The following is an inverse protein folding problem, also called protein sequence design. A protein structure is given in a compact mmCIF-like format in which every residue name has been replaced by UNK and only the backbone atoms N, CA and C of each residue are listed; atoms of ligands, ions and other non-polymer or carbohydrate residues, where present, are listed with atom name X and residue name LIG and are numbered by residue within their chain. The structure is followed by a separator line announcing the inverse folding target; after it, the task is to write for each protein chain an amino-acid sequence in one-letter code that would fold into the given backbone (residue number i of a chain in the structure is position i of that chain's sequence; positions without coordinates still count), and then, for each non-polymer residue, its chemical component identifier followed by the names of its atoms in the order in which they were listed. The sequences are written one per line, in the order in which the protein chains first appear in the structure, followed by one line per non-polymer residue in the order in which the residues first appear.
data_IF_939689094719
#
_entry.id   IF_939689094719
#
_cell.length_a   1.000
_cell.length_b   1.000
_cell.length_c   1.000
_cell.angle_alpha   90.00
_cell.angle_beta   90.00
_cell.angle_gamma   90.00
#
_symmetry.space_group_name_H-M   'P 1'
#
loop_
_entity.id
_entity.type
_entity.pdbx_description
1 polymer ?
#
# COMPACT_ATOMS: atom_id res chain seq x y z
N UNK A 1 3.14 -6.68 -21.48
CA UNK A 1 1.87 -6.89 -21.03
C UNK A 1 1.14 -8.02 -20.26
N UNK A 2 0.60 -7.46 -19.25
CA UNK A 2 0.06 -8.18 -18.10
C UNK A 2 -1.03 -9.57 -18.46
N UNK A 3 -0.03 -10.68 -17.95
CA UNK A 3 -0.64 -11.80 -18.50
C UNK A 3 -2.50 -12.12 -17.61
N UNK A 4 -3.24 -11.57 -18.00
CA UNK A 4 -4.49 -11.92 -16.94
C UNK A 4 -5.30 -10.83 -17.81
N UNK A 5 -6.78 -11.09 -18.14
CA UNK A 5 -7.80 -10.58 -18.89
C UNK A 5 -8.96 -10.44 -17.74
N UNK A 6 -9.09 -10.44 -17.04
CA UNK A 6 -9.78 -10.37 -15.87
C UNK A 6 -9.60 -10.21 -14.34
N UNK A 7 -9.97 -9.03 -13.72
CA UNK A 7 -9.62 -8.71 -12.69
C UNK A 7 -10.88 -8.23 -11.54
N UNK A 8 -11.14 -9.39 -10.67
CA UNK A 8 -12.09 -8.96 -9.54
C UNK A 8 -11.06 -8.33 -8.09
N UNK A 9 -12.34 -6.72 -8.03
CA UNK A 9 -11.94 -6.43 -6.86
C UNK A 9 -12.90 -6.50 -5.56
N UNK A 10 -12.99 -7.23 -4.66
CA UNK A 10 -13.72 -7.59 -3.54
C UNK A 10 -13.27 -6.23 -2.43
N UNK A 11 -14.20 -5.46 -2.57
CA UNK A 11 -14.76 -4.46 -2.03
C UNK A 11 -14.14 -2.97 -2.51
N UNK A 12 -15.39 -1.89 -2.26
CA UNK A 12 -14.67 -1.05 -3.46
C UNK A 12 -14.06 0.75 -2.62
N UNK A 13 -13.06 -0.11 -1.76
CA UNK A 13 -12.78 1.11 -0.89
C UNK A 13 -11.66 1.78 -1.33
N UNK A 14 -11.27 2.64 -1.21
CA UNK A 14 -9.73 3.65 -1.32
C UNK A 14 -8.81 2.73 -2.11
N UNK A 15 -8.31 1.90 -1.64
CA UNK A 15 -7.28 1.22 -1.85
C UNK A 15 -7.62 0.42 -3.53
N UNK A 16 -8.86 -0.34 -3.61
CA UNK A 16 -9.59 -0.91 -4.78
C UNK A 16 -9.77 0.74 -5.84
N UNK A 17 -10.29 1.78 -5.56
CA UNK A 17 -9.62 2.97 -6.25
C UNK A 17 -8.66 3.24 -6.83
N UNK A 18 -7.60 3.27 -5.88
CA UNK A 18 -6.30 3.45 -6.56
C UNK A 18 -5.92 2.17 -7.41
N UNK A 19 -5.60 0.98 -7.59
CA UNK A 19 -5.71 0.08 -8.63
C UNK A 19 -6.34 0.31 -9.64
N UNK A 20 -7.74 0.64 -9.88
CA UNK A 20 -8.83 0.98 -10.40
C UNK A 20 -8.02 2.04 -11.67
N UNK A 21 -7.84 2.62 -10.60
CA UNK A 21 -6.68 3.98 -11.90
C UNK A 21 -6.00 3.81 -12.08
N UNK A 22 -4.87 3.00 -11.46
CA UNK A 22 -3.59 2.47 -11.99
C UNK A 22 -3.81 1.75 -12.95
N UNK A 23 -4.86 0.59 -13.17
CA UNK A 23 -4.78 -0.37 -14.43
C UNK A 23 -5.32 0.39 -15.69
N UNK A 24 -6.07 1.65 -15.55
CA UNK A 24 -7.11 2.27 -16.55
C UNK A 24 -6.27 3.24 -17.25
N UNK A 25 -5.40 3.87 -16.36
CA UNK A 25 -4.09 4.69 -16.78
C UNK A 25 -3.16 4.07 -17.93
N UNK A 26 -2.71 2.96 -17.22
CA UNK A 26 -1.98 2.32 -18.17
C UNK A 26 -2.22 1.53 -19.37
N UNK A 27 -3.75 1.65 -19.83
CA UNK A 27 -4.76 1.25 -20.55
C UNK A 27 -4.21 -0.71 -20.96
N UNK A 28 -4.05 -0.95 -19.87
CA UNK A 28 -3.67 -2.51 -19.66
C UNK A 28 -4.53 -3.53 -20.28
N UNK A 29 -5.78 -3.36 -20.68
CA UNK A 29 -6.38 -4.19 -21.58
C UNK A 29 -7.12 -4.98 -20.65
N UNK A 30 -7.37 -4.61 -19.41
CA UNK A 30 -7.80 -5.90 -18.67
C UNK A 30 -8.98 -5.66 -18.53
N UNK A 31 -10.66 -6.55 -18.03
CA UNK A 31 -11.39 -5.96 -17.94
C UNK A 31 -11.60 -6.18 -16.29
N UNK A 32 -12.22 -4.97 -15.59
CA UNK A 32 -12.73 -4.90 -14.16
C UNK A 32 -13.90 -4.97 -13.20
N UNK A 33 -13.90 -6.05 -12.85
CA UNK A 33 -14.91 -5.85 -11.92
C UNK A 33 -15.14 -6.10 -10.75
N UNK A 34 -15.91 -5.33 -9.66
CA UNK A 34 -15.73 -4.68 -8.35
C UNK A 34 -16.88 -5.12 -7.66
N UNK A 35 -16.56 -6.32 -6.60
CA UNK A 35 -18.04 -5.82 -5.59
C UNK A 35 -17.91 -5.37 -4.17
N UNK A 36 -18.81 -4.17 -3.99
CA UNK A 36 -18.87 -3.26 -2.96
C UNK A 36 -20.70 -3.49 -2.62
N UNK A 37 -20.44 -3.90 -1.06
CA UNK A 37 -21.98 -4.02 -0.67
C UNK A 37 -22.90 -2.67 -0.40
N UNK A 38 -22.23 -1.50 0.32
CA UNK A 38 -22.59 -0.63 -0.08
C UNK A 38 -23.47 0.18 -1.33
N UNK A 39 -24.47 -0.07 -1.47
CA UNK A 39 -25.03 0.49 -2.68
C UNK A 39 -25.00 2.28 -2.93
N UNK A 40 -24.75 3.22 -1.82
CA UNK A 40 -24.12 4.68 -2.50
C UNK A 40 -22.75 4.17 -3.06
N UNK A 41 -21.70 3.42 -2.26
CA UNK A 41 -20.52 3.32 -3.09
C UNK A 41 -20.81 3.03 -4.24
N UNK A 42 -21.46 1.44 -4.49
CA UNK A 42 -21.51 1.11 -6.25
C UNK A 42 -22.05 2.81 -6.82
N UNK A 43 -22.55 3.41 -6.67
CA UNK A 43 -23.35 4.44 -7.13
C UNK A 43 -22.08 5.22 -7.52
N UNK A 44 -21.29 5.69 -6.59
CA UNK A 44 -19.85 6.67 -6.81
C UNK A 44 -19.23 5.99 -7.55
N UNK A 45 -19.05 4.48 -7.47
CA UNK A 45 -17.64 4.21 -8.60
C UNK A 45 -18.50 4.27 -9.58
N UNK A 46 -19.63 3.50 -10.04
CA UNK A 46 -19.67 3.83 -11.43
C UNK A 46 -20.03 5.27 -11.58
N UNK A 47 -20.12 5.94 -11.11
CA UNK A 47 -20.31 7.30 -11.89
C UNK A 47 -18.62 7.82 -11.91
N UNK A 48 -17.96 7.62 -11.25
CA UNK A 48 -16.87 7.32 -11.17
C UNK A 48 -15.36 7.05 -12.16
N UNK A 49 -16.06 5.74 -12.87
CA UNK A 49 -15.21 4.56 -13.35
C UNK A 49 -16.40 4.01 -14.68
N UNK A 50 -17.05 4.57 -15.45
CA UNK A 50 -18.14 4.18 -16.01
C UNK A 50 -17.77 2.70 -17.04
N UNK A 51 -16.73 2.02 -17.06
CA UNK A 51 -16.06 1.15 -17.67
C UNK A 51 -15.69 -0.08 -16.94
N UNK A 52 -16.21 0.34 -15.41
CA UNK A 52 -15.99 -1.09 -14.74
C UNK A 52 -17.03 -1.28 -14.15
N UNK A 53 -17.29 -2.57 -14.42
CA UNK A 53 -18.40 -3.75 -14.07
C UNK A 53 -18.48 -3.25 -12.43
N UNK A 54 -19.59 -2.89 -11.55
CA UNK A 54 -19.85 -2.94 -10.23
C UNK A 54 -20.97 -3.74 -9.78
N UNK A 55 -20.59 -4.29 -9.23
CA UNK A 55 -21.80 -5.61 -8.71
C UNK A 55 -22.31 -5.31 -7.03
N UNK A 56 -22.91 -6.12 -6.58
CA UNK A 56 -23.29 -6.19 -5.19
C UNK A 56 -23.13 -7.60 -4.60
N UNK A 57 -22.32 -8.76 -5.09
CA UNK A 57 -22.29 -9.27 -4.76
C UNK A 57 -20.83 -9.93 -4.82
N UNK A 58 -19.44 -10.72 -4.17
CA UNK A 58 -18.63 -11.20 -3.75
C UNK A 58 -18.38 -12.14 -4.85
N UNK A 59 -19.84 -13.22 -4.79
CA UNK A 59 -19.43 -14.17 -5.54
C UNK A 59 -19.27 -14.07 -7.00
N UNK A 60 -20.27 -13.59 -7.49
CA UNK A 60 -20.59 -13.05 -9.01
C UNK A 60 -19.38 -12.43 -9.28
N UNK A 61 -19.06 -11.60 -8.62
CA UNK A 61 -17.57 -11.02 -8.98
C UNK A 61 -16.14 -12.14 -9.41
N UNK A 62 -16.17 -12.53 -8.58
CA UNK A 62 -14.99 -13.68 -8.01
C UNK A 62 -15.09 -14.52 -9.11
N UNK A 63 -16.41 -15.31 -9.41
CA UNK A 63 -16.76 -16.28 -10.31
C UNK A 63 -15.95 -15.78 -11.93
N UNK A 64 -16.41 -14.49 -11.74
CA UNK A 64 -16.03 -14.01 -13.50
C UNK A 64 -14.31 -13.49 -13.57
N UNK A 65 -13.91 -13.18 -12.34
CA UNK A 65 -12.67 -13.17 -12.33
C UNK A 65 -11.55 -14.28 -12.63
N UNK A 66 -10.55 -13.52 -13.37
CA UNK A 66 -9.02 -14.91 -12.88
C UNK A 66 -8.24 -14.44 -12.22
N UNK A 67 -8.04 -13.17 -11.62
CA UNK A 67 -7.62 -12.85 -10.52
C UNK A 67 -8.84 -11.87 -9.33
N UNK A 68 -8.34 -12.36 -8.76
CA UNK A 68 -8.97 -11.73 -7.40
C UNK A 68 -8.89 -11.04 -6.12
N UNK A 69 -8.74 -9.54 -6.17
CA UNK A 69 -8.15 -9.02 -5.12
C UNK A 69 -9.08 -8.51 -3.97
N UNK A 70 -7.93 -9.16 -2.92
CA UNK A 70 -9.34 -8.75 -1.42
C UNK A 70 -8.97 -8.15 -0.94
N UNK A 71 -9.77 -6.78 -1.24
CA UNK A 71 -9.98 -5.32 -1.17
C UNK A 71 -10.46 -4.75 0.76
N UNK A 72 -10.81 -5.56 0.64
CA UNK A 72 -12.01 -5.28 2.26
C UNK A 72 -11.07 -5.14 3.93
N UNK A 73 -11.58 -4.58 4.66
CA UNK A 73 -10.81 -4.61 5.88
C UNK A 73 -10.97 -5.30 6.49
N UNK A 74 -9.60 -6.00 7.10
CA UNK A 74 -8.92 -7.41 8.37
C UNK A 74 -10.37 -7.75 8.89
N UNK A 75 -10.99 -7.00 9.43
CA UNK A 75 -12.38 -7.53 10.26
C UNK A 75 -13.76 -8.43 9.15
N UNK A 76 -13.51 -7.89 8.21
CA UNK A 76 -14.13 -8.91 7.23
C UNK A 76 -14.16 -9.50 6.43
N UNK A 77 -12.43 -10.14 6.97
CA UNK A 77 -12.14 -11.20 5.66
C UNK A 77 -12.26 -12.11 6.01
N UNK A 78 -12.81 -12.91 6.83
CA UNK A 78 -13.52 -14.47 6.97
C UNK A 78 -15.18 -14.13 6.32
N UNK A 79 -15.72 -13.22 6.51
CA UNK A 79 -17.35 -13.21 6.06
C UNK A 79 -17.06 -12.88 4.17
N UNK A 80 -16.26 -12.54 4.03
CA UNK A 80 -15.68 -12.13 2.17
C UNK A 80 -14.83 -13.19 1.69
N UNK A 81 -14.40 -14.41 2.89
CA UNK A 81 -13.96 -15.75 2.49
C UNK A 81 -15.13 -16.62 1.78
N UNK A 82 -15.69 -16.45 2.78
CA UNK A 82 -17.01 -17.63 2.89
C UNK A 82 -17.78 -16.87 1.83
N UNK A 83 -18.23 -16.09 1.06
CA UNK A 83 -18.81 -15.67 0.03
C UNK A 83 -18.21 -16.17 -0.91
N UNK A 84 -16.70 -15.96 -1.30
CA UNK A 84 -16.09 -16.58 -2.39
C UNK A 84 -15.43 -18.07 -2.63
N UNK A 85 -15.29 -18.79 -1.28
CA UNK A 85 -14.96 -20.15 -1.06
C UNK A 85 -15.08 -21.47 -2.05
N UNK A 86 -16.35 -21.35 -2.86
CA UNK A 86 -16.91 -22.68 -3.71
C UNK A 86 -16.52 -22.00 -5.38
N UNK A 87 -16.81 -20.74 -5.35
CA UNK A 87 -16.41 -20.00 -7.12
C UNK A 87 -14.52 -19.73 -6.91
N UNK A 88 -14.09 -19.63 -6.15
CA UNK A 88 -12.35 -19.34 -6.11
C UNK A 88 -11.52 -20.76 -6.72
N UNK A 89 -11.28 -20.98 -8.03
CA UNK A 89 -10.55 -22.65 -8.07
C UNK A 89 -9.20 -22.44 -7.80
N UNK A 90 -8.14 -23.48 -8.24
CA UNK A 90 -6.99 -23.42 -7.85
C UNK A 90 -6.58 -22.42 -9.64
N UNK A 91 -7.41 -23.01 -10.77
CA UNK A 91 -7.06 -22.02 -12.06
C UNK A 91 -7.17 -20.44 -11.60
N UNK A 92 -7.49 -20.04 -10.53
CA UNK A 92 -7.95 -18.42 -10.36
C UNK A 92 -6.86 -17.89 -9.13
N UNK A 93 -5.75 -16.73 -9.76
CA UNK A 93 -5.42 -16.00 -8.48
C UNK A 93 -6.12 -15.49 -7.34
N UNK A 94 -5.56 -15.45 -6.09
CA UNK A 94 -6.20 -14.41 -5.10
C UNK A 94 -4.51 -13.67 -4.71
N UNK A 95 -5.52 -12.52 -4.28
CA UNK A 95 -4.30 -11.22 -4.11
C UNK A 95 -5.20 -10.26 -2.86
N UNK A 96 -4.37 -10.97 -1.66
CA UNK A 96 -4.75 -10.06 -0.55
C UNK A 96 -4.29 -8.74 0.09
N UNK A 97 -4.96 -7.75 -0.16
CA UNK A 97 -4.49 -6.14 0.66
C UNK A 97 -4.72 -6.14 1.92
N UNK A 98 -5.41 -7.45 2.59
CA UNK A 98 -5.45 -7.03 3.70
C UNK A 98 -4.50 -7.30 5.05
N UNK A 99 -4.75 -6.24 5.78
CA UNK A 99 -3.21 -5.85 7.09
C UNK A 99 -3.90 -6.69 7.77
N UNK A 100 -2.59 -7.99 8.89
CA UNK A 100 -2.50 -8.69 9.18
C UNK A 100 -3.14 -9.99 9.15
N UNK A 101 -3.40 -10.43 7.72
CA UNK A 101 -4.18 -11.65 7.56
C UNK A 101 -3.02 -12.25 6.33
N UNK A 102 -2.68 -13.40 7.45
CA UNK A 102 -1.17 -13.72 6.90
C UNK A 102 -2.10 -15.13 5.59
N UNK A 103 -0.95 -15.19 4.37
CA UNK A 103 -1.32 -16.26 3.51
C UNK A 103 -2.19 -17.59 4.25
N UNK A 104 -1.57 -18.19 4.84
CA UNK A 104 -2.24 -19.71 5.49
C UNK A 104 -3.39 -19.55 6.20
N UNK A 105 -3.44 -18.20 6.67
CA UNK A 105 -5.15 -17.82 7.00
C UNK A 105 -5.94 -17.58 5.66
N UNK A 106 -5.85 -17.07 4.50
CA UNK A 106 -6.59 -16.97 3.92
C UNK A 106 -6.82 -18.65 3.02
N UNK A 107 -5.63 -19.15 2.35
CA UNK A 107 -5.83 -20.40 1.88
C UNK A 107 -6.11 -21.76 2.64
N UNK A 108 -6.34 -21.50 4.21
CA UNK A 108 -7.58 -22.74 4.86
C UNK A 108 -8.71 -22.26 4.56
N UNK A 109 -9.01 -20.92 4.18
CA UNK A 109 -10.40 -20.65 3.98
C UNK A 109 -10.93 -20.95 2.37
N UNK A 110 -9.96 -21.19 1.38
CA UNK A 110 -10.37 -21.26 -0.15
C UNK A 110 -10.21 -23.25 -0.22
N UNK A 111 -10.49 -23.76 -1.34
CA UNK A 111 -10.37 -24.79 -1.97
C UNK A 111 -8.94 -25.39 -1.57
N UNK A 112 -8.63 -26.63 -1.29
CA UNK A 112 -6.96 -26.66 -1.95
C UNK A 112 -6.47 -26.71 -3.26
N UNK A 113 -5.19 -26.01 -2.83
CA UNK A 113 -4.25 -25.89 -4.46
C UNK A 113 -4.37 -24.57 -4.58
N UNK A 114 -5.45 -23.54 -4.14
CA UNK A 114 -5.66 -22.34 -4.71
C UNK A 114 -4.41 -21.22 -4.47
N UNK A 115 -3.45 -20.44 -5.01
CA UNK A 115 -2.96 -20.17 -5.18
C UNK A 115 -3.00 -18.34 -4.69
N UNK A 116 -2.58 -17.87 -3.67
CA UNK A 116 -2.35 -16.87 -2.85
C UNK A 116 -1.49 -16.20 -2.61
N UNK A 117 -1.65 -14.80 -3.75
CA UNK A 117 -0.59 -13.46 -3.01
C UNK A 117 -0.79 -12.60 -2.04
N UNK A 118 0.07 -12.49 -1.09
CA UNK A 118 -0.34 -11.16 0.17
C UNK A 118 0.38 -9.86 -0.30
N UNK A 119 -0.10 -8.81 -0.52
CA UNK A 119 0.35 -7.42 -1.30
C UNK A 119 0.03 -6.58 0.29
N UNK A 120 1.00 -5.89 0.50
CA UNK A 120 0.87 -4.76 1.41
C UNK A 120 0.90 -3.34 0.75
N UNK A 121 0.09 -2.50 0.11
CA UNK A 121 0.30 -1.05 -0.65
C UNK A 121 0.10 -0.02 0.50
N UNK A 122 0.25 0.79 0.24
CA UNK A 122 -0.12 1.71 1.38
C UNK A 122 -0.92 3.34 0.49
N UNK A 123 -1.06 4.54 1.60
CA UNK A 123 -1.79 4.90 1.04
C UNK A 123 -1.52 6.54 -0.35
N UNK A 124 -0.67 6.56 -0.31
CA UNK A 124 0.36 7.38 -1.43
C UNK A 124 -0.28 6.98 -2.73
N UNK A 125 -0.83 5.43 -2.63
CA UNK A 125 -0.71 4.53 -4.19
C UNK A 125 -2.50 5.54 -4.82
N UNK A 126 -3.33 5.73 -4.11
CA UNK A 126 -4.08 7.12 -4.83
C UNK A 126 -3.76 8.26 -5.78
N UNK A 127 -2.32 8.63 -5.54
CA UNK A 127 -1.81 9.48 -6.20
C UNK A 127 -0.92 8.91 -7.34
N UNK A 128 -0.67 7.07 -7.05
CA UNK A 128 0.10 6.94 -8.01
C UNK A 128 1.96 6.44 -7.68
N UNK A 129 1.98 6.69 -5.88
CA UNK A 129 3.19 6.91 -4.96
C UNK A 129 3.43 6.06 -4.16
N UNK A 130 2.35 5.00 -4.66
CA UNK A 130 2.44 4.16 -3.69
C UNK A 130 3.94 3.23 -3.09
N UNK A 131 4.11 2.86 -2.29
CA UNK A 131 5.29 1.55 -1.83
C UNK A 131 4.53 0.09 -1.32
N UNK A 132 4.24 -0.80 -2.39
CA UNK A 132 3.71 -2.31 -2.10
C UNK A 132 5.03 -3.35 -1.64
N UNK A 133 4.96 -3.75 -0.36
CA UNK A 133 5.59 -5.27 -0.96
C UNK A 133 4.38 -6.55 -1.27
N UNK A 134 5.23 -7.62 -1.84
CA UNK A 134 4.40 -8.68 -2.29
C UNK A 134 5.14 -9.94 -1.60
N UNK A 135 4.32 -11.23 -1.41
CA UNK A 135 5.21 -12.35 -0.97
C UNK A 135 3.78 -13.51 -1.29
N UNK A 136 4.36 -14.57 -1.74
CA UNK A 136 3.78 -15.70 -2.13
C UNK A 136 3.42 -16.39 -0.98
N UNK A 137 1.94 -17.01 -0.77
CA UNK A 137 1.70 -18.25 -0.11
C UNK A 137 2.02 -19.32 -0.92
N UNK A 138 1.28 -20.55 -0.14
CA UNK A 138 2.40 -22.01 -0.48
C UNK A 138 1.81 -22.45 -1.67
N UNK A 139 1.17 -22.10 -2.76
CA UNK A 139 0.86 -22.28 -4.23
C UNK A 139 1.07 -21.74 -5.26
N UNK A 140 1.15 -20.51 -4.60
CA UNK A 140 1.43 -19.35 -5.70
C UNK A 140 3.08 -19.46 -6.25
N UNK A 141 3.02 -18.92 -7.86
CA UNK A 141 4.33 -19.57 -8.39
C UNK A 141 5.20 -18.09 -8.25
N UNK A 142 6.56 -18.39 -9.07
CA UNK A 142 7.19 -16.92 -9.50
C UNK A 142 6.37 -16.08 -10.27
N UNK A 143 5.82 -16.40 -11.33
CA UNK A 143 5.17 -15.98 -12.64
C UNK A 143 3.63 -15.15 -11.83
N UNK A 144 2.79 -15.78 -10.54
CA UNK A 144 1.99 -15.03 -9.85
C UNK A 144 2.73 -13.88 -9.07
N UNK A 145 3.76 -14.37 -8.50
CA UNK A 145 4.56 -13.02 -7.57
C UNK A 145 4.57 -11.99 -8.53
N UNK A 146 5.37 -12.23 -10.07
CA UNK A 146 5.85 -10.90 -10.64
C UNK A 146 4.35 -10.35 -11.22
N UNK A 147 3.57 -11.11 -11.56
CA UNK A 147 2.38 -10.64 -12.26
C UNK A 147 1.29 -9.72 -10.62
N UNK A 148 1.46 -10.11 -9.68
CA UNK A 148 1.21 -9.09 -8.60
C UNK A 148 2.13 -7.87 -8.39
N UNK A 149 3.41 -8.27 -8.88
CA UNK A 149 4.68 -6.86 -8.50
C UNK A 149 4.15 -5.90 -9.35
N UNK A 150 3.94 -6.78 -11.10
CA UNK A 150 3.45 -5.85 -12.35
C UNK A 150 2.12 -4.78 -11.84
N UNK A 151 0.92 -5.50 -11.24
CA UNK A 151 0.02 -4.10 -11.10
C UNK A 151 -0.06 -3.51 -10.34
N UNK A 152 1.13 -3.99 -9.03
CA UNK A 152 1.35 -2.83 -7.94
C UNK A 152 2.11 -1.92 -8.31
N UNK A 153 2.94 -2.02 -9.32
CA UNK A 153 4.01 -0.96 -9.93
C UNK A 153 3.49 -0.44 -11.15
N UNK A 154 2.03 -0.41 -10.99
CA UNK A 154 1.24 0.64 -11.72
C UNK A 154 0.46 1.78 -10.69
N UNK A 155 0.64 1.83 -9.32
CA UNK A 155 0.51 2.41 -8.77
C UNK A 155 1.35 2.91 -7.41
N UNK A 156 3.16 2.87 -7.61
CA UNK A 156 3.91 3.23 -7.54
C UNK A 156 4.92 1.96 -7.26
N UNK A 157 5.68 1.92 -6.33
CA UNK A 157 6.91 0.80 -6.46
C UNK A 157 6.23 -0.66 -5.59
N UNK A 158 6.54 -2.01 -6.41
CA UNK A 158 6.71 -2.88 -5.73
C UNK A 158 7.65 -3.49 -5.35
N UNK A 159 7.98 -4.22 -4.73
CA UNK A 159 9.04 -5.18 -4.26
C UNK A 159 8.34 -6.36 -3.37
N UNK A 160 9.12 -7.55 -4.20
CA UNK A 160 8.98 -9.20 -3.49
C UNK A 160 9.62 -9.60 -2.11
N UNK A 161 9.25 -9.80 -1.00
CA UNK A 161 9.71 -9.95 0.08
C UNK A 161 9.31 -11.02 0.83
N UNK A 162 9.62 -11.94 1.45
CA UNK A 162 9.54 -13.18 2.09
C UNK A 162 8.08 -13.02 3.40
N UNK A 163 7.22 -13.39 3.51
CA UNK A 163 5.91 -13.24 4.36
C UNK A 163 6.46 -12.88 5.41
N UNK A 164 7.10 -13.22 6.46
CA UNK A 164 7.56 -13.35 7.46
C UNK A 164 8.11 -11.88 7.72
N UNK A 165 8.16 -11.32 6.64
CA UNK A 165 8.63 -9.11 6.77
C UNK A 165 7.36 -8.35 6.59
N UNK A 166 6.34 -9.31 6.23
CA UNK A 166 5.40 -8.60 5.83
C UNK A 166 4.47 -7.62 7.27
N UNK A 167 4.81 -7.88 8.23
CA UNK A 167 4.46 -7.22 9.44
C UNK A 167 5.46 -6.18 9.93
N UNK A 168 6.95 -6.45 9.59
CA UNK A 168 7.67 -5.04 9.39
C UNK A 168 7.67 -3.87 8.30
N UNK A 169 7.29 -4.37 7.29
CA UNK A 169 6.49 -3.89 5.80
C UNK A 169 5.21 -2.95 6.40
N UNK A 170 4.38 -3.72 7.33
CA UNK A 170 2.87 -2.65 7.81
C UNK A 170 3.99 -1.73 8.59
N UNK A 171 4.78 -2.19 9.32
CA UNK A 171 5.52 -1.15 10.61
C UNK A 171 6.13 0.47 9.52
N UNK A 172 6.89 0.10 8.88
CA UNK A 172 7.52 0.65 7.81
C UNK A 172 6.67 1.48 6.85
N UNK A 173 6.33 1.42 5.64
CA UNK A 173 5.54 1.29 5.13
C UNK A 173 3.70 1.39 4.72
N UNK A 174 2.95 0.58 5.53
CA UNK A 174 1.76 0.50 5.43
C UNK A 174 1.58 1.84 6.13
N UNK A 175 2.49 2.43 7.20
CA UNK A 175 2.12 2.99 8.74
C UNK A 175 2.65 3.89 8.23
N UNK A 176 3.93 4.18 7.36
CA UNK A 176 4.65 5.26 7.01
C UNK A 176 4.07 6.26 6.85
N UNK A 177 3.13 6.75 5.89
CA UNK A 177 2.54 7.69 5.45
C UNK A 177 1.77 8.48 6.55
N UNK A 178 1.90 7.99 7.68
CA UNK A 178 1.11 8.70 9.04
C UNK A 178 2.28 9.39 9.49
N UNK A 179 3.57 8.96 9.96
CA UNK A 179 4.93 9.57 10.20
C UNK A 179 5.52 10.63 9.13
N UNK A 180 5.36 10.61 7.84
CA UNK A 180 5.69 11.63 7.31
C UNK A 180 4.77 12.63 7.31
N UNK A 181 3.74 12.23 7.68
CA UNK A 181 2.77 13.65 7.51
C UNK A 181 2.87 14.27 9.05
N UNK A 182 2.80 13.70 9.83
CA UNK A 182 3.23 13.96 11.46
C UNK A 182 4.87 15.08 11.14
N UNK A 183 5.51 14.21 10.44
CA UNK A 183 6.74 15.09 9.94
C UNK A 183 6.99 16.63 9.18
N UNK A 184 5.52 16.51 8.40
CA UNK A 184 5.55 17.56 7.41
C UNK A 184 5.10 18.49 8.48
N UNK A 185 3.79 18.32 9.51
CA UNK A 185 3.22 19.20 10.09
C UNK A 185 4.45 19.84 11.29
N UNK A 186 4.83 19.17 11.98
CA UNK A 186 5.97 19.72 12.58
C UNK A 186 7.02 20.62 12.08
N UNK A 187 7.70 20.63 10.88
CA UNK A 187 8.43 21.31 9.83
C UNK A 187 7.24 22.52 9.54
N UNK A 188 6.12 22.52 9.36
CA UNK A 188 5.09 23.88 9.15
C UNK A 188 4.84 24.22 10.24
N UNK A 189 5.26 23.85 11.55
CA UNK A 189 4.58 24.22 12.77
C UNK A 189 6.11 25.46 12.70
N UNK A 190 7.23 24.31 12.83
CA UNK A 190 8.57 25.51 12.87
C UNK A 190 8.42 26.80 12.54
N UNK A 191 8.26 26.22 10.97
CA UNK A 191 8.29 27.00 9.97
C UNK A 191 7.41 29.02 10.56
N UNK A 192 6.51 28.63 11.19
CA UNK A 192 5.04 29.26 11.69
C UNK A 192 5.66 29.97 12.72
N UNK A 193 6.24 29.02 13.86
CA UNK A 193 7.11 29.79 14.99
C UNK A 193 8.53 31.08 14.38
N UNK A 194 8.79 30.66 13.36
CA UNK A 194 9.73 31.73 12.75
C UNK A 194 9.41 32.45 11.81
N UNK A 195 8.40 32.83 11.88
CA UNK A 195 7.52 33.89 11.12
C UNK A 195 7.11 33.75 9.70
N UNK A 196 7.36 32.44 9.15
CA UNK A 196 6.54 32.06 7.88
C UNK A 196 5.10 32.33 8.28
N UNK A 197 4.58 32.01 6.93
CA UNK A 197 2.88 32.14 6.61
C UNK A 197 2.57 30.55 6.71
N UNK A 198 1.38 30.58 7.78
CA UNK A 198 0.92 29.29 7.47
C UNK A 198 0.83 28.18 6.57
N UNK A 199 0.19 29.04 4.92
CA UNK A 199 0.15 28.18 3.84
C UNK A 199 1.63 27.98 2.98
N UNK A 200 2.40 29.06 3.13
CA UNK A 200 3.80 29.07 2.95
C UNK A 200 4.29 28.35 3.83
N UNK A 201 4.44 27.95 5.31
CA UNK A 201 5.54 26.74 5.81
C UNK A 201 4.85 25.64 5.13
N UNK A 202 3.62 25.55 5.22
CA UNK A 202 3.39 24.18 5.09
C UNK A 202 3.63 23.63 3.49
N UNK A 203 3.55 24.71 2.60
CA UNK A 203 3.73 24.16 1.21
C UNK A 203 5.25 24.28 1.09
N UNK A 204 6.28 24.90 1.78
CA UNK A 204 7.67 24.60 2.11
C UNK A 204 7.71 23.14 2.69
N UNK A 205 7.53 23.01 3.38
CA UNK A 205 7.70 21.61 4.54
C UNK A 205 7.15 20.18 3.23
N UNK A 206 6.29 20.44 2.75
CA UNK A 206 5.43 18.90 1.91
C UNK A 206 6.93 19.44 0.42
N UNK A 207 7.15 20.63 0.25
CA UNK A 207 8.06 20.19 -1.50
C UNK A 207 9.39 19.64 -0.65
N UNK A 208 9.85 20.07 0.34
CA UNK A 208 11.43 19.91 0.78
C UNK A 208 11.38 18.36 1.30
N UNK A 209 10.13 17.38 2.38
CA UNK A 209 10.27 16.41 2.32
C UNK A 209 9.95 15.61 0.81
N UNK A 210 9.02 15.73 -0.39
CA UNK A 210 9.06 15.09 -1.42
C UNK A 210 10.19 15.56 -2.28
N UNK A 211 10.99 16.57 -2.12
CA UNK A 211 12.36 16.55 -3.01
C UNK A 211 13.30 15.69 -2.61
N UNK A 212 13.65 15.36 -1.53
CA UNK A 212 14.55 15.27 -0.36
C UNK A 212 14.30 13.39 -0.45
N UNK A 213 13.16 13.00 -0.61
CA UNK A 213 12.77 11.39 -1.11
C UNK A 213 12.74 11.41 -2.29
N UNK A 214 12.20 12.16 -3.32
CA UNK A 214 12.80 11.84 -5.27
C UNK A 214 14.22 11.56 -4.78
N UNK A 215 15.26 12.38 -4.41
CA UNK A 215 16.47 12.93 -4.69
C UNK A 215 17.29 10.98 -4.32
N UNK A 216 16.93 10.27 -3.03
CA UNK A 216 17.43 9.08 -2.79
C UNK A 216 16.55 8.35 -3.29
N UNK A 217 15.16 8.07 -3.84
CA UNK A 217 14.75 7.41 -5.64
C UNK A 217 15.42 7.61 -6.53
N UNK A 218 15.90 8.56 -6.90
CA UNK A 218 16.33 9.12 -8.38
C UNK A 218 17.69 8.67 -8.63
N UNK A 219 18.49 9.35 -7.46
CA UNK A 219 19.95 8.90 -7.49
C UNK A 219 20.42 7.58 -6.99
N UNK A 220 19.65 6.85 -6.20
CA UNK A 220 20.09 5.51 -5.83
C UNK A 220 21.25 5.45 -4.51
N UNK A 221 21.47 6.78 -4.14
CA UNK A 221 22.15 7.48 -3.15
C UNK A 221 22.21 7.21 -1.80
N UNK A 222 22.64 7.07 -0.71
CA UNK A 222 22.72 6.55 0.34
C UNK A 222 22.23 7.57 1.14
N UNK A 223 21.23 7.94 1.77
CA UNK A 223 20.78 9.02 2.38
C UNK A 223 21.79 9.41 3.28
N UNK A 224 22.96 8.91 3.92
CA UNK A 224 24.28 9.86 4.59
C UNK A 224 24.82 10.86 3.76
N UNK A 225 25.22 10.26 2.62
CA UNK A 225 25.78 11.23 1.45
C UNK A 225 25.14 12.49 1.10
N UNK A 226 23.80 12.31 1.00
CA UNK A 226 23.02 13.28 0.27
C UNK A 226 23.06 14.03 1.22
N UNK A 227 22.55 13.63 3.02
CA UNK A 227 22.82 14.44 4.26
C UNK A 227 24.03 15.57 4.25
N UNK A 228 25.23 14.47 3.81
CA UNK A 228 26.53 15.81 3.94
C UNK A 228 26.91 16.58 2.83
N UNK A 229 26.64 16.62 1.74
CA UNK A 229 26.08 17.61 0.27
C UNK A 229 25.58 19.08 1.12
N UNK A 230 24.56 18.77 1.76
CA UNK A 230 24.01 19.64 2.36
C UNK A 230 24.49 20.32 3.78
N UNK A 231 25.34 19.65 4.47
CA UNK A 231 25.91 20.15 6.08
C UNK A 231 27.13 20.47 5.35
N UNK A 232 27.43 21.96 5.87
CA UNK A 232 28.23 22.90 5.50
C UNK A 232 28.72 22.83 6.67
N UNK A 233 30.60 22.98 7.38
CA UNK A 233 30.92 23.65 8.63
C UNK A 233 30.68 24.74 8.69
N UNK A 234 29.98 24.52 10.67
CA UNK A 234 29.91 25.54 10.80
C UNK A 234 28.35 26.21 10.66
N UNK A 235 27.43 25.49 9.30
CA UNK A 235 26.30 25.94 9.02
C UNK A 235 25.18 25.78 9.64
N UNK A 236 24.16 26.64 9.08
CA UNK A 236 22.58 25.95 9.62
C UNK A 236 22.42 24.44 10.01
N UNK A 237 22.63 24.02 8.95
CA UNK A 237 22.24 22.42 8.64
C UNK A 237 22.81 21.61 9.92
N UNK A 238 24.59 21.80 10.05
CA UNK A 238 24.89 20.99 11.20
C UNK A 238 24.34 21.04 12.70
N UNK A 239 23.64 22.70 13.21
CA UNK A 239 23.10 22.59 14.19
C UNK A 239 21.90 22.54 14.31
N UNK A 240 20.62 22.48 13.19
CA UNK A 240 19.83 21.99 13.21
C UNK A 240 20.03 20.41 12.99
N UNK A 241 20.76 19.13 12.50
CA UNK A 241 20.89 18.26 13.03
C UNK A 241 21.56 17.51 14.57
N UNK A 242 22.09 18.61 15.00
CA UNK A 242 22.64 18.28 16.34
C UNK A 242 21.38 18.33 17.49
N UNK A 243 20.19 19.95 17.11
CA UNK A 243 18.97 19.46 18.20
C UNK A 243 17.99 18.42 17.53
N UNK A 244 18.08 17.63 16.09
CA UNK A 244 17.55 16.48 16.38
C UNK A 244 17.83 14.75 17.00
N UNK A 245 19.53 15.35 17.20
CA UNK A 245 20.01 14.29 18.11
C UNK A 245 20.08 14.54 19.01
N UNK A 246 19.30 15.46 19.69
CA UNK A 246 19.63 15.55 21.39
C UNK A 246 18.18 15.02 21.30
N UNK A 247 17.44 15.46 20.60
CA UNK A 247 15.73 14.81 20.93
C UNK A 247 15.44 13.22 20.15
N UNK A 248 16.69 12.54 20.07
CA UNK A 248 16.43 11.34 20.19
C UNK A 248 15.89 10.93 18.90
N UNK A 249 15.86 12.07 17.52
CA UNK A 249 14.89 11.95 16.48
C UNK A 249 14.65 9.96 15.92
N UNK A 250 15.75 9.89 15.65
CA UNK A 250 16.41 8.80 14.96
C UNK A 250 15.89 7.03 15.91
N UNK A 251 16.03 7.34 17.08
CA UNK A 251 15.46 6.24 18.29
C UNK A 251 13.73 6.44 18.01
N UNK A 252 13.28 7.59 18.46
CA UNK A 252 11.63 7.86 17.95
C UNK A 252 11.18 6.81 16.89
N UNK A 253 11.75 7.30 15.81
CA UNK A 253 11.00 6.81 14.46
C UNK A 253 11.32 5.30 14.18
N UNK A 254 12.33 4.68 14.68
CA UNK A 254 12.94 3.19 15.17
C UNK A 254 11.81 2.55 16.13
N UNK A 255 10.97 3.29 17.35
CA UNK A 255 10.56 2.57 18.35
C UNK A 255 9.00 2.71 17.28
N UNK A 256 8.68 3.79 16.51
CA UNK A 256 7.53 3.82 15.93
C UNK A 256 6.89 3.20 14.69
N UNK A 257 7.85 2.44 14.35
CA UNK A 257 7.71 1.61 13.01
C UNK A 257 7.74 0.04 14.18
N UNK A 258 8.96 0.03 15.16
CA UNK A 258 8.35 -0.96 16.16
C UNK A 258 7.19 -1.54 16.61
N UNK A 259 6.45 -0.75 17.19
CA UNK A 259 5.56 -0.57 17.64
C UNK A 259 4.26 -0.69 16.83
N UNK A 260 4.23 -0.24 15.64
CA UNK A 260 3.41 -0.75 14.68
C UNK A 260 3.61 -2.07 13.95
N UNK A 261 4.97 -2.42 13.76
CA UNK A 261 5.24 -3.76 13.38
C UNK A 261 4.20 -5.10 14.72
N UNK A 262 4.89 -4.45 15.26
CA UNK A 262 4.33 -5.83 17.34
C UNK A 262 2.64 -5.95 16.63
N UNK A 263 2.02 -4.47 16.69
CA UNK A 263 0.58 -4.22 16.62
C UNK A 263 -0.03 -4.91 15.33
N UNK A 264 0.98 -5.02 14.22
CA UNK A 264 0.66 -5.76 12.91
C UNK A 264 0.53 -7.34 13.32
N UNK A 265 1.20 -7.63 13.85
CA UNK A 265 1.61 -8.97 14.57
C UNK A 265 0.52 -9.57 15.29
N UNK A 266 -0.09 -8.86 16.57
CA UNK A 266 -0.93 -9.26 17.49
C UNK A 266 -2.38 -9.36 16.49
N UNK A 267 -2.42 -7.91 15.32
CA UNK A 267 -3.90 -8.47 14.64
C UNK A 267 -3.80 -9.86 13.50
N UNK A 268 -2.56 -10.50 13.91
CA UNK A 268 -2.82 -11.45 12.51
C UNK A 268 -3.05 -12.90 13.15
N UNK A 269 -2.64 -12.79 14.85
CA UNK A 269 -2.51 -13.69 15.89
C UNK A 269 -4.31 -13.83 16.34
N UNK A 270 -4.92 -13.14 15.82
CA UNK A 270 -6.19 -12.94 16.16
C UNK A 270 -7.31 -13.47 15.45
#
# INVERSE_FOLDING_TARGET
MLNIRKIAIIGGGNMAEAIIRGLLREEVGVGICVAEISLKRRDELTAKFPHVRVVGNAAEAAEWGEMIILAVKPQQAEGALDLIERVVTPQKLVVSIMAGIPTAKIEANLLPGCRVIRAMPNTPALIGAGATAVCSGRKATADDLDLARQIFALIGTAVSVDEKLMDAVTGLSGSGPAYVFTFIEALSDAGVKNGIPRDVATQLAAQTVLGASRMVVETGEHPCLLKEKVTSPGGTTIAALHALENGSFRGVIMNAVEAASLKSKELAGK
#
